data_IF_569771194255
#
_entry.id   IF_569771194255
#
_cell.length_a   1.000
_cell.length_b   1.000
_cell.length_c   1.000
_cell.angle_alpha   90.00
_cell.angle_beta   90.00
_cell.angle_gamma   90.00
#
_symmetry.space_group_name_H-M   'P 1'
#
loop_
_entity.id
_entity.type
_entity.pdbx_description
1 polymer ?
#
# COMPACT_ATOMS: atom_id res chain seq x y z
N UNK A 1 29.67 23.01 46.96
CA UNK A 1 28.89 21.87 47.32
C UNK A 1 27.42 22.11 46.83
N UNK A 2 27.12 21.08 45.98
CA UNK A 2 25.91 21.30 44.51
C UNK A 2 24.86 20.00 45.50
N UNK A 3 24.01 20.60 45.90
CA UNK A 3 22.91 18.70 45.74
C UNK A 3 22.21 19.06 44.60
N UNK A 4 22.21 17.32 44.74
CA UNK A 4 21.84 16.22 43.45
C UNK A 4 20.19 16.52 43.38
N UNK A 5 19.61 16.97 42.45
CA UNK A 5 18.18 17.30 42.31
C UNK A 5 17.64 15.72 41.65
N UNK A 6 16.49 15.17 42.83
CA UNK A 6 15.89 14.14 42.37
C UNK A 6 14.65 14.07 41.24
N UNK A 7 15.03 13.21 40.68
CA UNK A 7 14.10 12.64 39.13
C UNK A 7 12.97 12.45 40.11
N UNK A 8 12.04 12.84 39.42
CA UNK A 8 10.47 12.73 39.23
C UNK A 8 9.85 12.02 38.96
N UNK A 9 9.39 10.19 39.53
CA UNK A 9 9.11 9.13 38.72
C UNK A 9 7.63 9.70 38.31
N UNK A 10 7.75 9.26 36.73
CA UNK A 10 6.18 9.31 35.55
C UNK A 10 5.28 8.77 36.30
N UNK A 11 4.47 8.45 37.22
CA UNK A 11 3.32 7.75 36.94
C UNK A 11 2.93 7.07 35.86
N UNK A 12 3.23 5.69 35.65
CA UNK A 12 2.69 4.57 34.83
C UNK A 12 1.26 4.59 34.84
N UNK A 13 0.69 5.31 33.55
CA UNK A 13 -0.54 5.01 33.67
C UNK A 13 -1.05 4.05 33.13
N UNK A 14 -1.56 2.65 33.83
CA UNK A 14 -2.01 1.53 33.84
C UNK A 14 -3.60 1.96 33.10
N UNK A 15 -3.74 2.03 31.75
CA UNK A 15 -4.80 2.50 31.58
C UNK A 15 -5.69 1.12 31.25
N UNK A 16 -6.01 0.49 31.47
CA UNK A 16 -7.23 -0.84 31.70
C UNK A 16 -7.87 -0.66 31.22
N UNK A 17 -7.72 -0.62 29.69
CA UNK A 17 -8.66 -0.88 28.68
C UNK A 17 -9.47 -2.28 28.61
N UNK A 18 -10.97 -1.86 29.15
CA UNK A 18 -11.67 -2.75 29.17
C UNK A 18 -11.83 -3.38 27.63
N UNK A 19 -11.55 -4.78 27.43
CA UNK A 19 -12.04 -6.09 26.54
C UNK A 19 -13.40 -6.24 26.49
N UNK A 20 -13.93 -5.64 25.44
CA UNK A 20 -15.55 -5.83 25.47
C UNK A 20 -15.66 -7.12 25.14
N UNK A 21 -16.55 -7.83 25.14
CA UNK A 21 -17.24 -9.18 25.18
C UNK A 21 -17.45 -8.95 23.54
N UNK A 22 -17.14 -10.14 22.77
CA UNK A 22 -17.58 -9.90 20.92
C UNK A 22 -19.17 -9.95 20.68
N UNK A 23 -19.70 -10.58 21.93
CA UNK A 23 -21.06 -10.81 22.54
C UNK A 23 -22.09 -9.76 22.28
N UNK A 24 -21.59 -8.77 22.30
CA UNK A 24 -22.08 -7.28 22.41
C UNK A 24 -22.24 -7.08 20.42
N UNK A 25 -21.86 -7.68 19.82
CA UNK A 25 -21.72 -6.74 18.64
C UNK A 25 -23.71 -7.58 17.77
N UNK A 26 -24.12 -6.67 17.02
CA UNK A 26 -25.05 -7.44 16.18
C UNK A 26 -25.21 -8.65 15.61
N UNK A 27 -25.46 -9.70 15.62
CA UNK A 27 -25.28 -10.55 14.12
C UNK A 27 -25.49 -10.53 12.62
N UNK A 28 -24.77 -10.76 11.91
CA UNK A 28 -24.83 -10.07 10.18
C UNK A 28 -24.61 -8.49 10.53
N UNK A 29 -24.02 -7.92 11.27
CA UNK A 29 -23.45 -6.13 10.94
C UNK A 29 -22.26 -6.59 10.73
N UNK A 30 -21.70 -5.53 9.88
CA UNK A 30 -20.38 -5.34 9.28
C UNK A 30 -19.80 -4.13 10.16
N UNK A 31 -18.44 -3.97 10.62
CA UNK A 31 -18.11 -2.93 11.80
C UNK A 31 -16.32 -3.00 10.67
N UNK A 32 -16.20 -1.30 10.86
CA UNK A 32 -14.45 -0.66 10.30
C UNK A 32 -13.81 -0.98 11.81
N UNK A 33 -12.65 -1.25 11.40
CA UNK A 33 -12.00 -1.19 12.68
C UNK A 33 -10.70 -1.12 11.48
N UNK A 34 -9.38 -0.60 13.09
CA UNK A 34 -8.29 -0.72 12.93
C UNK A 34 -7.37 -1.72 13.78
N UNK A 35 -6.31 -2.77 12.75
CA UNK A 35 -5.58 -3.13 13.51
C UNK A 35 -4.66 -2.98 14.94
N UNK A 36 -4.08 -2.88 15.59
CA UNK A 36 -3.75 -2.65 17.13
C UNK A 36 -2.70 -3.20 17.18
N UNK A 37 -2.72 -4.80 17.08
CA UNK A 37 -1.67 -5.29 17.41
C UNK A 37 -2.05 -6.87 16.70
N UNK A 38 -0.98 -7.97 16.26
CA UNK A 38 -1.41 -9.45 16.17
C UNK A 38 -0.05 -10.00 16.89
N UNK A 39 -0.61 -11.08 17.83
CA UNK A 39 -0.40 -12.01 18.60
C UNK A 39 -0.98 -13.25 18.32
N UNK A 40 0.05 -14.36 17.91
CA UNK A 40 -0.68 -15.40 17.73
C UNK A 40 -1.91 -16.43 17.02
N UNK A 41 -2.05 -15.49 15.86
CA UNK A 41 -3.11 -15.12 14.63
C UNK A 41 -4.27 -14.71 15.42
N UNK A 42 -4.36 -14.20 16.59
CA UNK A 42 -5.06 -13.44 17.47
C UNK A 42 -5.02 -11.39 16.68
N UNK A 43 -6.07 -10.76 16.78
CA UNK A 43 -5.38 -9.36 16.18
C UNK A 43 -6.38 -8.34 17.11
N UNK A 44 -6.18 -7.77 18.19
CA UNK A 44 -6.40 -6.71 18.76
C UNK A 44 -7.00 -5.68 17.74
N UNK A 45 -8.07 -5.38 17.39
CA UNK A 45 -8.73 -4.09 16.64
C UNK A 45 -9.73 -3.22 17.22
N UNK A 46 -9.50 -1.93 17.15
CA UNK A 46 -10.08 -1.09 17.42
C UNK A 46 -11.02 -0.66 16.52
N UNK A 47 -12.38 -1.03 17.07
CA UNK A 47 -13.69 -0.76 16.27
C UNK A 47 -13.44 1.19 16.22
N UNK A 48 -14.35 1.60 14.98
CA UNK A 48 -14.75 3.11 14.54
C UNK A 48 -15.48 3.46 16.11
N UNK A 49 -16.44 2.83 17.00
CA UNK A 49 -16.58 3.59 17.83
C UNK A 49 -15.33 3.48 19.29
N UNK A 50 -14.25 3.01 18.89
CA UNK A 50 -13.79 3.04 19.68
C UNK A 50 -13.14 1.88 20.91
N UNK A 51 -14.17 0.84 20.54
CA UNK A 51 -13.94 -0.61 21.51
C UNK A 51 -12.79 -1.09 20.66
N UNK A 52 -12.45 -1.59 21.87
CA UNK A 52 -10.99 -3.01 21.80
C UNK A 52 -11.42 -4.15 21.82
N UNK A 53 -11.22 -5.14 20.67
CA UNK A 53 -12.26 -5.80 20.70
C UNK A 53 -11.19 -7.12 19.66
N UNK A 54 -11.33 -7.96 20.32
CA UNK A 54 -10.35 -9.44 19.52
C UNK A 54 -11.05 -9.79 18.58
N UNK A 55 -10.20 -10.01 17.63
CA UNK A 55 -10.60 -10.79 16.06
C UNK A 55 -9.77 -12.02 15.34
N UNK A 56 -10.28 -12.80 14.53
CA UNK A 56 -9.24 -13.52 14.11
C UNK A 56 -9.43 -13.30 12.45
N UNK A 57 -8.73 -13.94 11.25
CA UNK A 57 -8.67 -13.48 10.15
C UNK A 57 -9.38 -14.54 9.76
N UNK A 58 -10.64 -13.73 8.75
CA UNK A 58 -11.34 -14.81 8.51
C UNK A 58 -11.26 -15.34 7.57
N UNK A 59 -11.50 -16.63 6.81
CA UNK A 59 -11.09 -17.53 5.90
C UNK A 59 -10.94 -16.72 4.29
N UNK A 60 -9.33 -17.18 3.88
CA UNK A 60 -8.99 -16.68 2.49
C UNK A 60 -8.76 -14.64 2.50
N UNK A 61 -8.15 -14.63 4.05
CA UNK A 61 -7.65 -13.22 4.19
C UNK A 61 -6.10 -13.35 4.44
N UNK A 62 -5.17 -13.44 3.11
CA UNK A 62 -3.45 -13.32 3.85
C UNK A 62 -3.45 -12.81 4.87
N UNK A 63 -2.48 -13.41 5.41
CA UNK A 63 -1.60 -12.64 6.51
C UNK A 63 -0.64 -11.82 6.21
N UNK A 64 0.18 -11.81 5.20
CA UNK A 64 0.92 -10.80 4.44
C UNK A 64 0.21 -9.32 4.24
N UNK A 65 -1.00 -9.36 4.00
CA UNK A 65 -1.86 -8.31 3.57
C UNK A 65 -2.39 -7.35 5.17
N UNK A 66 -2.59 -8.21 6.15
CA UNK A 66 -2.99 -7.62 7.36
C UNK A 66 -1.26 -6.87 8.17
N UNK A 67 -0.16 -7.83 7.55
CA UNK A 67 1.01 -6.92 7.99
C UNK A 67 1.21 -5.40 7.47
N UNK A 68 0.84 -5.67 6.04
CA UNK A 68 0.70 -4.32 5.20
C UNK A 68 -0.58 -3.53 5.63
N UNK A 69 -1.54 -3.75 6.39
CA UNK A 69 -2.76 -3.33 6.95
C UNK A 69 -2.41 -2.65 7.88
N UNK A 70 -1.93 -3.55 9.35
CA UNK A 70 -1.22 -2.94 10.20
C UNK A 70 0.01 -2.20 10.23
N UNK A 71 0.74 -2.01 9.49
CA UNK A 71 1.75 -1.54 9.12
C UNK A 71 1.13 0.39 8.54
N UNK A 72 0.53 0.21 7.84
CA UNK A 72 -0.07 1.66 7.11
C UNK A 72 -1.44 1.85 7.85
N UNK A 73 -2.10 1.11 9.00
CA UNK A 73 -3.04 0.96 9.79
C UNK A 73 -4.29 1.70 8.57
N UNK A 74 -4.37 1.00 7.91
CA UNK A 74 -5.36 0.76 6.91
C UNK A 74 -6.80 0.66 7.67
N UNK A 75 -7.95 1.06 7.08
CA UNK A 75 -9.04 0.34 7.80
C UNK A 75 -9.24 -1.14 7.71
N UNK A 76 -9.67 -1.83 8.05
CA UNK A 76 -10.62 -3.25 8.09
C UNK A 76 -11.89 -3.32 8.03
N UNK A 77 -12.58 -3.94 7.51
CA UNK A 77 -13.87 -4.65 7.71
C UNK A 77 -14.01 -5.49 8.79
N UNK A 78 -14.89 -6.03 9.50
CA UNK A 78 -15.07 -6.88 10.51
C UNK A 78 -17.02 -7.27 10.46
N UNK A 79 -16.52 -8.77 10.58
CA UNK A 79 -17.86 -9.68 10.56
C UNK A 79 -17.92 -10.35 12.10
N UNK A 80 -19.12 -10.29 12.84
CA UNK A 80 -19.41 -11.19 14.10
C UNK A 80 -19.43 -12.80 13.10
N UNK A 81 -19.51 -13.73 13.88
CA UNK A 81 -20.06 -14.98 13.71
C UNK A 81 -20.67 -15.48 15.03
N UNK A 82 -20.91 -16.59 15.02
CA UNK A 82 -21.93 -17.16 16.62
C UNK A 82 -20.70 -17.25 17.69
N UNK A 83 -19.00 -17.59 16.92
CA UNK A 83 -18.15 -18.05 17.50
C UNK A 83 -16.91 -16.77 18.02
N UNK A 84 -16.73 -16.10 16.74
CA UNK A 84 -15.43 -15.44 16.81
C UNK A 84 -16.13 -13.80 15.92
N UNK A 85 -15.41 -13.12 16.04
CA UNK A 85 -15.15 -11.95 15.22
C UNK A 85 -13.94 -11.97 14.28
N UNK A 86 -14.29 -11.91 12.96
CA UNK A 86 -13.10 -12.57 11.62
C UNK A 86 -13.20 -10.90 11.30
N UNK A 87 -12.07 -10.64 10.95
CA UNK A 87 -11.55 -9.59 9.82
C UNK A 87 -11.64 -10.14 8.39
N UNK A 88 -12.46 -9.54 7.56
CA UNK A 88 -12.92 -9.88 6.40
C UNK A 88 -11.85 -9.30 5.35
N UNK A 89 -11.34 -8.49 5.74
CA UNK A 89 -10.31 -7.89 4.60
C UNK A 89 -9.82 -6.43 4.74
N UNK A 90 -8.67 -5.60 4.13
CA UNK A 90 -8.54 -4.11 4.13
C UNK A 90 -9.47 -3.33 3.30
N UNK A 91 -10.60 -2.17 3.49
CA UNK A 91 -10.88 -1.40 2.87
C UNK A 91 -10.03 -0.43 2.25
N UNK A 92 -9.84 -0.84 0.96
CA UNK A 92 -9.31 0.52 0.09
C UNK A 92 -10.13 1.14 -0.44
N UNK A 93 -9.82 2.81 0.29
CA UNK A 93 -10.23 3.83 0.33
C UNK A 93 -9.87 4.94 -0.75
N UNK A 94 -8.59 4.25 -1.51
CA UNK A 94 -8.11 5.26 -2.39
C UNK A 94 -7.88 4.41 -3.90
N UNK A 95 -8.57 5.47 -4.93
CA UNK A 95 -8.15 4.94 -6.02
C UNK A 95 -6.70 5.16 -6.82
N UNK A 96 -6.02 4.63 -6.83
CA UNK A 96 -4.22 4.54 -7.42
C UNK A 96 -3.69 3.49 -7.79
N UNK A 97 -3.17 3.24 -8.54
CA UNK A 97 -2.19 2.31 -8.99
C UNK A 97 -1.79 1.77 -7.39
N UNK A 98 -2.13 0.24 -7.03
CA UNK A 98 -1.38 -0.71 -5.96
C UNK A 98 0.47 -0.89 -6.17
N UNK A 99 1.44 -0.23 -5.18
CA UNK A 99 2.33 -0.95 -5.55
C UNK A 99 2.16 -2.38 -4.83
N UNK A 100 2.69 -3.46 -5.68
CA UNK A 100 2.64 -4.66 -5.16
C UNK A 100 4.04 -5.05 -4.24
N UNK A 101 4.23 -6.12 -3.52
CA UNK A 101 4.73 -6.76 -2.26
C UNK A 101 5.92 -6.22 -3.14
N UNK A 102 6.77 -6.35 -3.96
CA UNK A 102 8.02 -6.80 -4.82
C UNK A 102 8.15 -5.30 -5.10
N UNK A 103 7.37 -4.12 -5.00
CA UNK A 103 7.76 -2.91 -5.05
C UNK A 103 7.65 -2.20 -6.56
N UNK A 104 6.74 -2.93 -7.55
CA UNK A 104 6.64 -2.68 -8.65
C UNK A 104 5.56 -1.64 -8.58
N UNK A 105 4.98 -0.87 -9.47
CA UNK A 105 3.87 0.07 -9.31
C UNK A 105 2.98 -0.57 -10.73
N UNK A 106 1.94 -1.22 -10.86
CA UNK A 106 1.13 -1.55 -11.78
C UNK A 106 0.15 -0.86 -12.11
N UNK A 107 0.43 -0.05 -13.54
CA UNK A 107 -1.06 0.59 -13.55
C UNK A 107 -1.92 -0.12 -15.32
N UNK A 108 -2.76 -0.99 -14.35
CA UNK A 108 -3.83 -1.08 -15.73
C UNK A 108 -4.73 -0.11 -15.74
N UNK A 109 -4.77 0.22 -17.04
CA UNK A 109 -5.94 0.75 -17.70
C UNK A 109 -6.09 0.80 -19.01
N UNK A 110 -7.89 1.04 -18.94
CA UNK A 110 -7.75 1.06 -21.43
C UNK A 110 -7.00 2.41 -21.72
N UNK A 111 -6.62 3.48 -21.64
CA UNK A 111 -5.93 3.91 -21.81
C UNK A 111 -5.59 4.86 -20.68
N UNK A 112 -4.00 4.79 -20.75
CA UNK A 112 -3.28 5.37 -19.89
C UNK A 112 -2.36 6.85 -21.12
N UNK A 113 -3.07 7.73 -20.52
CA UNK A 113 -3.08 8.85 -20.92
C UNK A 113 -1.85 9.66 -20.45
N UNK A 114 -0.43 9.71 -20.84
CA UNK A 114 0.51 10.34 -20.15
C UNK A 114 0.92 11.96 -20.55
N UNK A 115 0.50 12.64 -19.93
CA UNK A 115 0.41 14.53 -20.43
C UNK A 115 1.53 14.82 -19.48
N UNK A 116 2.78 15.39 -20.24
CA UNK A 116 4.06 15.84 -20.55
C UNK A 116 4.12 17.84 -20.66
N UNK A 117 4.06 18.47 -19.73
CA UNK A 117 4.17 20.02 -20.53
C UNK A 117 4.96 20.12 -20.89
N UNK A 118 6.26 19.78 -20.66
CA UNK A 118 8.22 20.02 -21.16
C UNK A 118 8.44 18.93 -21.59
N UNK A 119 8.53 17.65 -20.59
CA UNK A 119 9.36 16.29 -20.74
C UNK A 119 8.25 15.22 -19.91
N UNK A 120 8.80 14.62 -20.79
CA UNK A 120 8.57 12.46 -20.31
C UNK A 120 9.47 11.78 -20.34
N UNK A 121 10.14 11.35 -19.03
CA UNK A 121 11.12 10.37 -18.72
C UNK A 121 11.01 9.23 -18.52
N UNK A 122 11.26 8.26 -19.62
CA UNK A 122 11.08 7.03 -18.67
C UNK A 122 12.45 6.44 -18.30
N UNK A 123 12.86 5.93 -17.13
CA UNK A 123 14.24 5.24 -16.94
C UNK A 123 13.91 3.80 -16.28
N UNK A 124 15.12 2.82 -17.02
CA UNK A 124 14.80 1.41 -16.28
C UNK A 124 16.54 1.53 -16.28
N UNK A 125 17.01 0.76 -15.03
CA UNK A 125 18.75 1.17 -15.01
C UNK A 125 19.47 1.83 -15.56
N UNK A 126 20.30 1.74 -16.98
CA UNK A 126 21.08 2.80 -17.94
C UNK A 126 20.38 3.33 -18.99
N UNK A 127 19.24 2.66 -18.83
CA UNK A 127 18.43 2.98 -20.49
C UNK A 127 17.16 3.94 -20.07
N UNK A 128 17.57 4.89 -20.97
CA UNK A 128 16.09 5.95 -21.14
C UNK A 128 15.78 6.55 -22.59
N UNK A 129 14.41 7.08 -21.86
CA UNK A 129 13.45 7.61 -23.20
C UNK A 129 12.77 8.84 -22.94
N UNK A 130 13.23 9.89 -23.37
CA UNK A 130 12.70 11.22 -23.07
C UNK A 130 12.34 11.72 -24.42
N UNK A 131 10.97 12.30 -24.36
CA UNK A 131 10.06 12.91 -25.26
C UNK A 131 9.66 14.93 -24.62
N UNK A 132 10.46 15.45 -25.52
CA UNK A 132 10.42 16.94 -25.17
C UNK A 132 9.49 17.28 -25.97
N UNK A 133 9.12 18.34 -25.52
CA UNK A 133 8.35 19.64 -26.12
C UNK A 133 8.29 20.12 -27.32
N UNK A 134 9.26 19.99 -27.66
CA UNK A 134 9.67 20.17 -29.55
C UNK A 134 9.87 18.93 -30.60
N UNK A 135 8.69 17.94 -30.26
CA UNK A 135 8.85 17.29 -30.77
C UNK A 135 10.03 15.76 -30.91
N UNK A 136 10.97 16.55 -30.06
CA UNK A 136 12.50 15.37 -30.10
C UNK A 136 12.41 14.16 -29.22
N UNK A 137 12.99 13.39 -29.73
CA UNK A 137 12.95 12.03 -28.79
C UNK A 137 14.46 11.63 -29.21
N UNK A 138 15.01 10.93 -27.39
CA UNK A 138 16.39 10.75 -27.37
C UNK A 138 15.92 9.19 -27.06
N UNK A 139 16.80 8.37 -27.32
CA UNK A 139 16.86 7.00 -26.81
C UNK A 139 18.09 6.62 -26.16
N UNK A 140 18.37 6.36 -24.99
CA UNK A 140 19.82 6.15 -24.72
C UNK A 140 19.92 4.36 -24.61
N UNK A 141 20.91 3.58 -24.89
CA UNK A 141 20.68 2.35 -24.62
C UNK A 141 22.08 1.28 -25.15
N UNK A 142 22.45 0.35 -24.31
CA UNK A 142 23.46 -0.16 -25.02
C UNK A 142 22.62 -1.80 -26.32
N UNK A 143 21.32 -1.43 -26.04
CA UNK A 143 20.64 -2.00 -27.37
C UNK A 143 19.33 -1.89 -27.57
N UNK A 144 18.83 -1.53 -28.77
CA UNK A 144 17.75 -1.22 -29.16
C UNK A 144 17.16 -2.07 -30.34
N UNK A 145 15.99 -2.73 -29.49
CA UNK A 145 14.78 -3.76 -30.39
C UNK A 145 13.70 -2.65 -30.63
N UNK A 146 13.68 -2.58 -32.50
CA UNK A 146 12.08 -1.96 -32.49
C UNK A 146 11.72 -2.89 -33.55
N UNK A 147 10.34 -3.31 -32.59
CA UNK A 147 9.25 -4.25 -33.94
C UNK A 147 8.32 -2.72 -34.51
N UNK A 148 8.37 -3.18 -36.04
CA UNK A 148 7.07 -2.30 -36.76
C UNK A 148 6.57 -3.03 -37.68
N UNK A 149 5.06 -2.86 -36.83
CA UNK A 149 4.28 -3.45 -37.86
C UNK A 149 3.99 -2.86 -39.36
N UNK A 150 4.72 -1.89 -39.49
CA UNK A 150 4.24 -0.98 -40.63
C UNK A 150 5.66 -0.01 -41.26
N UNK A 151 5.44 -0.04 -42.81
CA UNK A 151 6.83 0.88 -43.08
C UNK A 151 7.88 2.00 -42.30
N UNK A 152 8.62 1.82 -42.27
CA UNK A 152 9.55 2.93 -41.42
C UNK A 152 10.80 3.53 -42.27
N UNK A 153 10.19 5.11 -42.54
CA UNK A 153 11.03 5.65 -43.40
C UNK A 153 12.05 6.35 -42.72
N UNK A 154 13.18 5.78 -43.09
CA UNK A 154 15.06 6.63 -42.53
C UNK A 154 14.75 7.88 -43.44
N UNK A 155 14.25 9.12 -42.73
CA UNK A 155 14.84 9.87 -44.02
C UNK A 155 16.21 10.31 -43.78
N UNK A 156 17.22 10.72 -43.11
CA UNK A 156 18.64 10.57 -42.76
C UNK A 156 18.75 9.44 -41.66
N UNK A 157 19.89 8.62 -42.13
CA UNK A 157 20.70 8.40 -40.46
C UNK A 157 22.19 8.46 -40.96
N UNK A 158 22.79 9.04 -40.47
CA UNK A 158 24.37 8.68 -40.34
C UNK A 158 24.34 7.47 -39.54
N UNK A 159 24.46 6.39 -40.49
CA UNK A 159 24.36 4.72 -39.71
C UNK A 159 26.39 4.95 -39.36
N UNK A 160 26.73 4.96 -38.48
CA UNK A 160 28.08 4.62 -38.47
C UNK A 160 28.37 3.07 -38.04
N UNK A 161 28.51 1.59 -38.48
CA UNK A 161 28.64 0.52 -37.96
C UNK A 161 30.14 0.17 -37.39
N UNK A 162 30.32 -0.71 -36.67
CA UNK A 162 31.86 -0.83 -36.27
C UNK A 162 32.22 -1.94 -37.50
#
# INVERSE_FOLDING_TARGET
MAKPRALRAVPSLKTSRKRGPASQLSPGALYGGFIELAAEGVYSVRLLDGQLVQAELAPGVEPSLIQDVLQRRALVLLSPTPDALLILGALQTRMTPGVNADGDLEVRARRVNVEAEEQLELRSGQSELQLQHQGRMRLNGERLYMRVHANVRVYSAKVELP
#
